data_IF_514821298949
#
_entry.id   IF_514821298949
#
_cell.length_a   1.000
_cell.length_b   1.000
_cell.length_c   1.000
_cell.angle_alpha   90.00
_cell.angle_beta   90.00
_cell.angle_gamma   90.00
#
_symmetry.space_group_name_H-M   'P 1'
#
loop_
_entity.id
_entity.type
_entity.pdbx_description
1 polymer ?
#
# COMPACT_ATOMS: atom_id res chain seq x y z
N UNK A 1 5.12 -7.75 -17.77
CA UNK A 1 5.21 -8.23 -16.21
C UNK A 1 5.10 -6.91 -15.87
N UNK A 2 4.77 -7.16 -14.23
CA UNK A 2 4.61 -5.52 -13.76
C UNK A 2 4.94 -6.00 -11.88
N UNK A 3 5.84 -5.34 -11.61
CA UNK A 3 5.94 -4.85 -10.28
C UNK A 3 5.46 -3.28 -9.43
N UNK A 4 4.90 -4.31 -8.23
CA UNK A 4 4.35 -3.24 -7.59
C UNK A 4 4.74 -3.31 -6.04
N UNK A 5 4.74 -2.47 -5.31
CA UNK A 5 4.69 -2.76 -3.95
C UNK A 5 3.38 -2.69 -3.23
N UNK A 6 3.32 -2.97 -2.32
CA UNK A 6 1.91 -3.23 -1.47
C UNK A 6 2.25 -3.12 0.26
N UNK A 7 1.67 -1.97 1.31
CA UNK A 7 2.07 -1.69 2.35
C UNK A 7 0.83 -1.61 3.65
N UNK A 8 1.39 -2.62 4.09
CA UNK A 8 0.18 -2.24 5.31
C UNK A 8 1.20 -1.31 6.48
N UNK A 9 0.59 0.05 6.63
CA UNK A 9 1.02 0.60 7.80
C UNK A 9 0.14 0.06 8.98
N UNK A 10 1.15 -0.16 10.27
CA UNK A 10 0.20 -0.62 11.51
C UNK A 10 0.54 0.04 12.75
N UNK A 11 -0.37 0.47 14.03
CA UNK A 11 -0.10 1.23 14.79
C UNK A 11 -1.25 1.30 15.87
N UNK A 12 -0.85 0.61 16.99
CA UNK A 12 -1.63 0.29 17.99
C UNK A 12 -2.57 -0.96 17.54
N UNK A 13 -2.02 -1.93 16.98
CA UNK A 13 -3.32 -2.60 16.74
C UNK A 13 -4.20 -2.71 15.60
N UNK A 14 -3.55 -1.71 14.68
CA UNK A 14 -4.57 -1.07 13.74
C UNK A 14 -3.53 -1.19 12.32
N UNK A 15 -4.23 -1.39 11.36
CA UNK A 15 -4.01 -0.74 10.02
C UNK A 15 -4.62 0.23 9.57
N UNK A 16 -3.49 1.08 8.74
CA UNK A 16 -4.43 1.75 7.96
C UNK A 16 -4.34 1.29 6.24
N UNK A 17 -5.47 1.47 5.88
CA UNK A 17 -5.80 1.07 4.50
C UNK A 17 -6.66 2.05 3.82
N UNK A 18 -6.58 2.32 2.59
CA UNK A 18 -6.63 3.18 1.58
C UNK A 18 -8.60 2.32 1.05
N UNK A 19 -9.29 3.47 0.95
CA UNK A 19 -10.54 3.18 0.83
C UNK A 19 -10.78 3.38 -1.06
N UNK A 20 -10.93 2.98 -1.93
CA UNK A 20 -11.18 3.01 -3.68
C UNK A 20 -12.50 3.26 -3.51
N UNK A 21 -12.69 4.75 -3.59
CA UNK A 21 -13.95 5.28 -3.90
C UNK A 21 -14.19 6.09 -5.35
N UNK A 22 -13.42 6.53 -6.02
CA UNK A 22 -13.33 7.30 -7.25
C UNK A 22 -13.33 6.47 -8.47
N UNK A 23 -12.90 5.43 -8.91
CA UNK A 23 -13.05 4.85 -10.17
C UNK A 23 -14.41 4.12 -10.02
N UNK A 24 -15.13 4.31 -11.38
CA UNK A 24 -16.80 3.54 -11.33
C UNK A 24 -16.37 2.09 -12.17
N UNK A 25 -15.51 1.88 -12.81
CA UNK A 25 -15.06 0.94 -13.51
C UNK A 25 -13.75 0.08 -13.11
N UNK A 26 -13.15 0.54 -11.69
CA UNK A 26 -12.19 -0.43 -11.04
C UNK A 26 -13.08 -1.14 -9.94
N UNK A 27 -12.78 -2.54 -10.77
CA UNK A 27 -13.30 -3.57 -9.83
C UNK A 27 -12.89 -3.32 -8.18
N UNK A 28 -11.55 -2.96 -8.02
CA UNK A 28 -11.53 -2.93 -6.57
C UNK A 28 -12.34 -1.22 -5.78
N UNK A 29 -13.64 -0.66 -7.03
CA UNK A 29 -14.55 0.22 -6.23
C UNK A 29 -14.67 0.00 -4.97
N UNK A 30 -15.03 1.01 -3.61
CA UNK A 30 -15.13 0.81 -2.34
C UNK A 30 -14.44 -0.40 -1.54
N UNK A 31 -13.69 -1.18 -1.97
CA UNK A 31 -12.39 -2.32 -1.23
C UNK A 31 -11.23 -1.30 -0.29
N UNK A 32 -10.79 -1.99 0.35
CA UNK A 32 -10.48 -1.60 1.56
C UNK A 32 -8.80 -2.25 0.92
N UNK A 33 -7.85 -1.53 0.67
CA UNK A 33 -6.71 -1.87 0.45
C UNK A 33 -4.95 -1.32 0.74
N UNK A 34 -4.09 -2.08 0.86
CA UNK A 34 -3.04 -1.29 1.66
C UNK A 34 -2.39 -0.60 0.62
N UNK A 35 -1.57 0.54 0.93
CA UNK A 35 -1.07 1.65 0.42
C UNK A 35 -0.20 1.29 -0.44
N UNK A 36 0.30 1.30 -1.90
CA UNK A 36 1.38 1.27 -2.74
C UNK A 36 1.36 1.44 -4.33
N UNK A 37 1.66 0.33 -5.44
CA UNK A 37 1.96 0.86 -6.47
C UNK A 37 2.88 0.13 -7.57
N UNK A 38 2.91 1.13 -8.82
CA UNK A 38 3.72 0.24 -9.29
C UNK A 38 4.98 1.27 -9.26
N UNK A 39 6.50 0.24 -9.67
CA UNK A 39 7.65 0.81 -9.77
C UNK A 39 7.71 1.90 -10.97
N UNK A 40 8.56 2.80 -10.60
CA UNK A 40 8.87 3.55 -12.24
C UNK A 40 10.33 3.07 -12.83
N UNK A 41 10.74 3.32 -13.41
CA UNK A 41 11.96 3.14 -14.32
C UNK A 41 13.09 3.28 -13.25
N UNK A 42 14.03 2.42 -13.11
CA UNK A 42 14.86 2.15 -12.25
C UNK A 42 14.75 2.46 -10.47
N UNK A 43 13.49 2.20 -10.13
CA UNK A 43 13.35 2.24 -8.56
C UNK A 43 13.87 0.86 -8.17
N UNK A 44 14.26 1.00 -6.83
CA UNK A 44 14.16 -0.34 -6.55
C UNK A 44 12.85 -0.53 -5.53
N UNK A 45 12.89 -1.95 -4.91
CA UNK A 45 11.15 -2.04 -3.95
C UNK A 45 11.30 -0.77 -2.79
N UNK A 46 12.10 -0.46 -2.30
CA UNK A 46 12.12 0.34 -1.03
C UNK A 46 12.02 1.88 -1.60
N UNK A 47 12.65 2.30 -2.42
CA UNK A 47 12.21 3.46 -3.33
C UNK A 47 10.98 3.39 -3.78
N UNK A 48 10.61 2.62 -4.36
CA UNK A 48 8.95 2.48 -4.44
C UNK A 48 7.87 2.76 -3.26
N UNK A 49 8.44 1.74 -2.30
CA UNK A 49 7.32 2.01 -1.19
C UNK A 49 7.44 3.47 -0.65
N UNK A 50 8.63 3.69 -0.34
CA UNK A 50 8.41 5.38 0.09
C UNK A 50 8.14 6.45 -0.47
N UNK A 51 8.28 6.11 -1.92
CA UNK A 51 7.37 7.22 -2.76
C UNK A 51 5.99 7.44 -2.43
N UNK A 52 5.82 5.72 -2.93
CA UNK A 52 4.16 5.74 -3.02
C UNK A 52 3.48 5.93 -1.59
N UNK A 53 4.04 5.57 -0.36
CA UNK A 53 3.12 5.88 1.00
C UNK A 53 3.74 7.41 0.70
N UNK A 54 4.48 8.29 0.77
CA UNK A 54 4.76 8.93 0.72
C UNK A 54 3.62 10.22 -0.43
N UNK A 55 3.33 9.56 -1.13
CA UNK A 55 2.48 10.00 -2.33
C UNK A 55 0.95 9.84 -1.98
N UNK A 56 0.56 8.62 -1.87
CA UNK A 56 -0.57 8.56 -1.23
C UNK A 56 -1.19 8.89 -0.05
N UNK A 57 -0.08 8.40 0.91
CA UNK A 57 -0.86 9.14 2.64
C UNK A 57 -0.03 10.51 3.30
N UNK A 58 0.68 11.22 2.51
CA UNK A 58 1.86 12.16 3.38
C UNK A 58 2.56 11.63 4.21
N UNK A 59 2.33 10.26 4.85
CA UNK A 59 3.40 10.26 5.39
C UNK A 59 5.16 9.08 5.26
N UNK A 60 5.83 9.63 6.09
CA UNK A 60 7.38 9.14 5.79
C UNK A 60 7.67 7.84 6.72
N UNK A 61 7.63 6.68 6.07
CA UNK A 61 7.91 5.59 6.39
C UNK A 61 9.81 5.81 7.30
N UNK A 62 9.62 5.14 8.48
CA UNK A 62 11.00 5.36 9.62
C UNK A 62 11.06 3.97 9.88
N UNK A 63 10.31 2.80 10.02
CA UNK A 63 10.47 1.42 10.02
C UNK A 63 9.29 0.68 9.17
N UNK A 64 10.05 -0.56 8.57
CA UNK A 64 9.54 -0.62 7.61
C UNK A 64 10.55 -2.50 7.33
N UNK A 65 9.74 -3.49 6.74
CA UNK A 65 10.20 -4.44 6.64
C UNK A 65 9.13 -5.17 5.31
N UNK A 66 10.27 -6.14 4.43
CA UNK A 66 9.35 -6.66 3.25
C UNK A 66 9.32 -8.28 3.94
N UNK A 67 8.32 -8.39 3.90
CA UNK A 67 7.29 -9.74 4.00
C UNK A 67 7.36 -10.64 2.97
N UNK A 68 7.07 -10.53 1.68
CA UNK A 68 7.73 -10.94 0.68
C UNK A 68 7.40 -10.99 -0.81
N UNK A 69 7.30 -11.72 -1.75
CA UNK A 69 6.54 -11.50 -2.85
C UNK A 69 5.81 -12.36 -2.85
N UNK A 70 4.60 -11.44 -3.54
CA UNK A 70 3.35 -12.39 -3.92
C UNK A 70 3.49 -12.21 -5.71
N UNK A 71 2.92 -13.38 -5.85
CA UNK A 71 2.97 -13.38 -7.68
C UNK A 71 1.70 -13.62 -7.59
N UNK A 72 0.57 -12.47 -8.84
CA UNK A 72 -0.22 -12.89 -9.26
C UNK A 72 -0.65 -13.07 -10.34
N UNK A 73 -1.12 -13.83 -10.74
CA UNK A 73 -1.45 -14.35 -12.27
C UNK A 73 -2.77 -13.96 -12.79
N UNK A 74 -3.20 -13.16 -13.72
CA UNK A 74 -4.85 -13.09 -14.30
C UNK A 74 -4.84 -12.56 -15.80
N UNK A 75 -5.39 -13.87 -16.34
CA UNK A 75 -5.37 -13.57 -17.69
C UNK A 75 -4.51 -13.46 -18.59
N UNK A 76 -3.31 -12.46 -18.72
CA UNK A 76 -2.19 -12.31 -19.87
C UNK A 76 -1.55 -11.35 -18.84
N UNK A 77 -1.84 -11.13 -17.45
CA UNK A 77 -1.14 -10.55 -16.58
C UNK A 77 -0.27 -10.85 -15.68
N UNK A 78 0.91 -11.10 -15.45
CA UNK A 78 1.39 -11.36 -14.30
C UNK A 78 2.28 -10.31 -13.39
N UNK A 79 2.36 -9.93 -12.13
CA UNK A 79 2.21 -9.10 -11.21
C UNK A 79 3.01 -9.54 -10.00
N UNK A 80 4.21 -9.23 -9.87
CA UNK A 80 4.67 -9.38 -8.89
C UNK A 80 4.51 -8.41 -7.90
N UNK A 81 4.07 -8.45 -6.66
CA UNK A 81 3.98 -8.00 -5.59
C UNK A 81 5.18 -7.72 -4.19
N UNK A 82 6.02 -6.67 -4.26
CA UNK A 82 6.64 -6.42 -3.12
C UNK A 82 5.96 -6.38 -1.70
N UNK A 83 5.34 -7.25 -0.69
CA UNK A 83 4.69 -6.87 -0.02
C UNK A 83 5.44 -6.72 1.70
N UNK A 84 4.74 -5.10 1.86
CA UNK A 84 5.93 -5.13 3.15
C UNK A 84 4.74 -4.44 4.58
N UNK A 85 5.22 -4.39 5.53
CA UNK A 85 4.65 -3.60 6.71
C UNK A 85 5.39 -2.56 7.24
N UNK A 86 4.97 -1.54 8.02
CA UNK A 86 5.54 -0.39 8.29
C UNK A 86 4.84 -0.35 9.99
N UNK A 87 5.52 -0.16 11.08
CA UNK A 87 5.14 0.65 12.08
C UNK A 87 6.10 1.46 12.70
N UNK A 88 6.22 2.33 11.91
CA UNK A 88 6.86 3.38 12.02
C UNK A 88 6.76 4.38 11.00
N UNK A 89 6.40 5.80 10.93
CA UNK A 89 6.01 6.87 10.29
C UNK A 89 5.74 7.49 11.23
N UNK A 90 6.30 8.76 10.01
CA UNK A 90 6.26 10.38 10.50
C UNK A 90 5.36 11.16 9.64
N UNK A 91 5.12 12.19 9.96
CA UNK A 91 4.33 13.47 9.27
C UNK A 91 2.59 13.51 9.96
N UNK A 92 2.18 14.25 8.84
CA UNK A 92 0.39 14.05 8.89
C UNK A 92 0.06 13.65 8.33
N UNK A 93 -1.08 12.91 8.32
CA UNK A 93 -1.81 12.55 6.83
C UNK A 93 -2.12 13.37 6.20
N UNK A 94 -1.85 13.23 4.89
CA UNK A 94 -2.73 14.83 3.81
C UNK A 94 -3.99 13.72 3.33
N UNK A 95 -5.43 14.50 3.72
CA UNK A 95 -6.54 14.35 2.74
C UNK A 95 -6.35 13.52 1.24
N UNK A 96 -6.35 12.46 1.13
CA UNK A 96 -6.84 11.83 -0.23
C UNK A 96 -7.63 11.40 -0.28
N UNK A 97 -8.40 11.51 -1.61
CA UNK A 97 -9.62 11.22 -1.87
C UNK A 97 -9.67 9.62 -2.32
N UNK A 98 -8.68 9.07 -1.97
CA UNK A 98 -8.67 7.38 -1.91
C UNK A 98 -7.91 7.08 -0.07
N UNK A 99 -7.69 7.89 0.55
CA UNK A 99 -7.13 7.82 1.85
C UNK A 99 -8.52 7.48 3.05
N UNK A 100 -8.88 6.86 4.10
CA UNK A 100 -9.69 7.13 4.92
C UNK A 100 -8.47 5.87 5.84
N UNK A 101 -8.95 6.14 7.55
CA UNK A 101 -8.46 5.47 8.44
C UNK A 101 -9.47 4.59 8.35
N UNK A 102 -9.41 3.02 8.53
CA UNK A 102 -10.10 1.98 9.21
C UNK A 102 -8.87 1.27 10.61
N UNK A 103 -10.36 0.77 11.61
CA UNK A 103 -9.56 0.02 12.37
C UNK A 103 -9.72 -1.58 12.19
N UNK A 104 -9.15 -1.73 11.66
CA UNK A 104 -8.85 -3.22 11.29
C UNK A 104 -8.05 -3.73 12.42
N UNK A 105 -7.86 -4.74 13.51
CA UNK A 105 -6.89 -5.33 14.58
C UNK A 105 -6.09 -5.69 13.72
N UNK A 106 -5.08 -5.88 13.77
CA UNK A 106 -4.27 -6.34 13.27
C UNK A 106 -3.74 -8.15 13.40
N UNK A 107 -4.50 -8.48 14.36
CA UNK A 107 -4.28 -9.75 14.89
C UNK A 107 -6.49 -10.18 14.41
N UNK A 108 -6.83 -9.69 14.16
CA UNK A 108 -8.24 -10.26 14.18
C UNK A 108 -8.41 -10.22 12.49
N UNK A 109 -7.40 -11.99 11.92
CA UNK A 109 -8.56 -12.53 10.59
C UNK A 109 -9.00 -13.38 10.37
#
# INVERSE_FOLDING_TARGET
MEFTTLCYLERDDHYLMLHRTKKEHDFNKDMWIGVGGHFEENESPDECLLREVKEETGLTLTSYKMRGILTFIYRDICEYVCLYTADGFEGEMTSCNAVSYTHLRAHET
#
